data_IF_979436403388
#
_entry.id   IF_979436403388
#
_cell.length_a   1.000
_cell.length_b   1.000
_cell.length_c   1.000
_cell.angle_alpha   90.00
_cell.angle_beta   90.00
_cell.angle_gamma   90.00
#
_symmetry.space_group_name_H-M   'P 1'
#
loop_
_entity.id
_entity.type
_entity.pdbx_description
1 polymer ?
#
# COMPACT_ATOMS: atom_id res chain seq x y z
N UNK A 1 -47.73 -35.89 10.66
CA UNK A 1 -48.15 -34.72 11.08
C UNK A 1 -46.36 -34.56 12.04
N UNK A 2 -46.01 -35.54 11.73
CA UNK A 2 -44.43 -35.21 12.19
C UNK A 2 -43.66 -34.98 11.46
N UNK A 3 -43.61 -34.93 10.10
CA UNK A 3 -42.92 -34.55 8.68
C UNK A 3 -42.64 -32.80 9.44
N UNK A 4 -43.97 -32.25 9.93
CA UNK A 4 -43.61 -30.25 9.76
C UNK A 4 -42.69 -29.99 10.82
N UNK A 5 -42.43 -30.95 12.02
CA UNK A 5 -41.78 -30.62 13.24
C UNK A 5 -40.66 -30.82 12.63
N UNK A 6 -40.58 -31.89 12.06
CA UNK A 6 -38.87 -32.09 11.61
C UNK A 6 -38.51 -31.43 10.52
N UNK A 7 -38.90 -30.63 9.52
CA UNK A 7 -38.75 -29.89 8.41
C UNK A 7 -38.35 -28.51 9.03
N UNK A 8 -39.11 -28.05 9.91
CA UNK A 8 -38.82 -26.79 10.43
C UNK A 8 -37.38 -27.21 11.33
N UNK A 9 -36.78 -27.91 12.10
CA UNK A 9 -36.09 -28.27 12.72
C UNK A 9 -34.72 -28.23 11.61
N UNK A 10 -34.82 -29.10 10.50
CA UNK A 10 -34.12 -29.24 9.81
C UNK A 10 -33.70 -28.04 9.09
N UNK A 11 -34.51 -27.21 8.64
CA UNK A 11 -33.85 -25.60 8.01
C UNK A 11 -33.93 -24.63 8.82
N UNK A 12 -33.78 -24.97 10.13
CA UNK A 12 -33.19 -24.07 11.25
C UNK A 12 -31.81 -24.56 11.00
N UNK A 13 -31.69 -25.86 11.32
CA UNK A 13 -29.92 -26.23 11.54
C UNK A 13 -29.35 -26.23 10.34
N UNK A 14 -30.14 -25.76 9.27
CA UNK A 14 -29.23 -25.63 7.41
C UNK A 14 -29.35 -23.90 8.11
N UNK A 15 -29.66 -23.01 8.13
CA UNK A 15 -29.62 -21.49 8.32
C UNK A 15 -28.46 -21.60 8.77
N UNK A 16 -28.27 -22.08 10.36
CA UNK A 16 -27.32 -22.27 11.32
C UNK A 16 -26.02 -22.43 10.82
N UNK A 17 -25.87 -23.44 10.26
CA UNK A 17 -24.63 -24.14 9.27
C UNK A 17 -24.08 -23.34 8.41
N UNK A 18 -25.15 -22.29 6.90
CA UNK A 18 -25.30 -21.28 6.19
C UNK A 18 -24.61 -20.15 6.66
N UNK A 19 -24.95 -19.95 8.27
CA UNK A 19 -24.64 -18.69 8.62
C UNK A 19 -23.56 -18.67 9.33
N UNK A 20 -23.03 -19.68 9.83
CA UNK A 20 -21.13 -20.40 10.31
C UNK A 20 -20.39 -20.36 9.15
N UNK A 21 -20.68 -20.86 8.03
CA UNK A 21 -20.05 -20.67 7.22
C UNK A 21 -20.03 -19.51 5.96
N UNK A 22 -20.70 -18.89 6.32
CA UNK A 22 -20.68 -17.32 5.96
C UNK A 22 -19.51 -16.17 7.09
N UNK A 23 -19.89 -16.34 8.23
CA UNK A 23 -18.95 -16.18 8.82
C UNK A 23 -17.69 -16.19 8.81
N UNK A 24 -17.49 -17.49 8.59
CA UNK A 24 -16.15 -18.42 8.47
C UNK A 24 -15.50 -17.79 7.15
N UNK A 25 -16.36 -17.67 6.16
CA UNK A 25 -15.47 -16.99 4.72
C UNK A 25 -15.04 -16.15 4.80
N UNK A 26 -16.17 -15.24 5.72
CA UNK A 26 -15.54 -13.23 5.68
C UNK A 26 -14.49 -13.24 6.83
N UNK A 27 -14.72 -13.88 7.32
CA UNK A 27 -13.32 -14.34 8.34
C UNK A 27 -12.17 -14.13 7.92
N UNK A 28 -11.73 -15.14 6.87
CA UNK A 28 -10.91 -15.54 5.93
C UNK A 28 -10.24 -14.49 4.78
N UNK A 29 -11.76 -14.08 4.99
CA UNK A 29 -11.47 -13.06 3.63
C UNK A 29 -11.18 -11.62 4.29
N UNK A 30 -11.27 -11.27 5.53
CA UNK A 30 -11.11 -10.42 6.23
C UNK A 30 -9.23 -10.56 6.99
N UNK A 31 -8.89 -11.42 6.98
CA UNK A 31 -7.68 -12.21 6.89
C UNK A 31 -6.79 -11.52 5.82
N UNK A 32 -7.26 -12.26 5.08
CA UNK A 32 -6.21 -12.00 3.32
C UNK A 32 -6.31 -10.12 3.64
N UNK A 33 -7.56 -9.59 3.48
CA UNK A 33 -7.11 -7.74 3.34
C UNK A 33 -6.49 -7.73 4.48
N UNK A 34 -6.00 -7.88 5.94
CA UNK A 34 -5.51 -7.54 6.87
C UNK A 34 -4.18 -7.85 6.35
N UNK A 35 -3.93 -9.04 5.77
CA UNK A 35 -2.81 -9.60 5.26
C UNK A 35 -1.98 -8.64 3.85
N UNK A 36 -2.63 -8.33 3.00
CA UNK A 36 -2.89 -7.32 1.94
C UNK A 36 -2.51 -5.73 2.56
N UNK A 37 -2.99 -5.33 3.34
CA UNK A 37 -2.71 -4.44 3.54
C UNK A 37 -1.48 -4.30 4.36
N UNK A 38 -1.11 -5.25 4.92
CA UNK A 38 0.47 -4.86 5.82
C UNK A 38 1.13 -5.07 4.63
N UNK A 39 1.24 -6.10 3.63
CA UNK A 39 1.98 -6.12 2.40
C UNK A 39 2.06 -4.90 1.63
N UNK A 40 0.91 -4.04 1.70
CA UNK A 40 0.87 -2.55 1.29
C UNK A 40 1.59 -1.49 1.67
N UNK A 41 1.68 -1.51 3.27
CA UNK A 41 2.59 -0.85 4.43
C UNK A 41 3.58 -1.25 4.13
N UNK A 42 3.92 -2.01 4.14
CA UNK A 42 5.45 -2.78 4.17
C UNK A 42 5.83 -2.19 2.56
N UNK A 43 5.43 -2.26 1.53
CA UNK A 43 5.81 -1.63 0.12
C UNK A 43 5.51 -0.36 -0.16
N UNK A 44 5.03 0.18 0.45
CA UNK A 44 5.06 1.95 0.25
C UNK A 44 6.12 2.10 1.39
N UNK A 45 6.57 2.35 2.23
CA UNK A 45 7.81 1.75 3.43
C UNK A 45 8.90 2.01 2.73
N UNK A 46 8.70 0.92 1.98
CA UNK A 46 10.33 0.90 1.28
C UNK A 46 10.08 1.54 -0.27
N UNK A 47 9.22 1.82 -0.96
CA UNK A 47 8.91 2.73 -1.93
C UNK A 47 9.64 4.16 -1.11
N UNK A 48 9.21 4.88 -0.37
CA UNK A 48 9.75 5.76 0.54
C UNK A 48 11.04 5.39 0.31
N UNK A 49 11.84 4.55 1.46
CA UNK A 49 12.95 4.40 2.09
C UNK A 49 13.93 3.99 0.18
N UNK A 50 13.84 3.79 -0.81
CA UNK A 50 14.12 3.55 -2.28
C UNK A 50 14.08 4.92 -2.52
N UNK A 51 12.85 5.84 -2.90
CA UNK A 51 12.99 7.13 -3.07
C UNK A 51 13.87 7.94 -2.54
N UNK A 52 14.39 8.12 -1.27
CA UNK A 52 15.24 8.58 -0.61
C UNK A 52 16.44 8.41 -0.97
N UNK A 53 16.85 7.33 -0.91
CA UNK A 53 18.26 6.72 -1.01
C UNK A 53 18.79 7.18 -2.43
N UNK A 54 17.63 6.95 -3.62
CA UNK A 54 17.87 7.67 -5.01
C UNK A 54 17.97 9.31 -4.86
N UNK A 55 17.11 9.71 -4.37
CA UNK A 55 17.14 11.09 -4.18
C UNK A 55 19.11 11.57 -3.75
N UNK A 56 19.22 11.17 -2.79
CA UNK A 56 20.61 11.02 -1.95
C UNK A 56 21.78 10.73 -3.15
N UNK A 57 21.99 9.70 -3.39
CA UNK A 57 22.65 9.20 -4.46
C UNK A 57 22.71 10.14 -5.52
N UNK A 58 21.27 10.83 -6.19
CA UNK A 58 20.87 11.73 -6.89
C UNK A 58 22.12 13.35 -6.67
N UNK A 59 21.64 13.87 -5.57
CA UNK A 59 22.13 14.82 -5.01
C UNK A 59 24.61 14.43 -4.87
N UNK A 60 24.40 13.34 -4.37
CA UNK A 60 26.03 13.10 -4.39
C UNK A 60 27.16 12.92 -5.47
N UNK A 61 26.12 12.57 -6.41
CA UNK A 61 26.66 12.38 -7.79
C UNK A 61 26.89 13.84 -8.40
N UNK A 62 25.74 15.19 -8.50
CA UNK A 62 26.07 16.56 -8.68
C UNK A 62 27.20 17.20 -7.63
N UNK A 63 27.32 16.85 -6.28
CA UNK A 63 28.05 17.54 -5.80
C UNK A 63 29.68 17.04 -5.97
N UNK A 64 29.99 15.07 -6.75
CA UNK A 64 31.13 14.59 -7.53
C UNK A 64 31.35 15.58 -8.56
N UNK A 65 30.58 15.89 -9.09
CA UNK A 65 30.45 16.91 -10.67
C UNK A 65 31.39 18.08 -10.07
N UNK A 66 30.25 19.44 -9.31
CA UNK A 66 30.98 20.36 -8.55
C UNK A 66 32.67 20.28 -8.12
N UNK A 67 33.08 18.91 -7.26
CA UNK A 67 34.42 18.74 -6.56
C UNK A 67 35.30 19.05 -7.88
N UNK A 68 34.96 17.67 -8.97
CA UNK A 68 35.73 17.32 -10.29
C UNK A 68 35.76 19.08 -10.73
N UNK A 69 35.61 20.03 -11.26
CA UNK A 69 35.42 21.34 -11.46
C UNK A 69 36.08 22.09 -10.74
N UNK A 70 35.88 22.08 -9.37
CA UNK A 70 36.88 22.79 -8.16
C UNK A 70 38.43 22.27 -8.46
N UNK A 71 38.65 21.19 -8.42
CA UNK A 71 40.00 20.70 -9.03
C UNK A 71 40.89 20.61 -9.95
N UNK A 72 39.59 21.46 -11.35
CA UNK A 72 39.96 21.72 -12.42
C UNK A 72 40.46 22.93 -12.53
N UNK A 73 40.01 24.04 -11.71
CA UNK A 73 40.15 25.34 -11.33
C UNK A 73 41.27 25.52 -10.88
N UNK A 74 41.47 24.79 -9.67
CA UNK A 74 42.70 24.55 -9.24
C UNK A 74 43.86 24.30 -10.03
N UNK A 75 43.81 23.49 -10.55
CA UNK A 75 45.10 23.05 -11.50
C UNK A 75 45.41 24.01 -12.94
N UNK A 76 44.04 24.47 -12.95
CA UNK A 76 44.20 26.16 -14.17
C UNK A 76 44.78 26.99 -13.26
N UNK A 77 44.80 27.39 -12.23
CA UNK A 77 45.22 28.33 -11.23
C UNK A 77 46.40 28.46 -10.77
N UNK A 78 46.78 27.34 -10.49
CA UNK A 78 47.94 26.31 -10.39
C UNK A 78 49.16 26.23 -11.76
N UNK A 79 48.60 25.86 -12.77
CA UNK A 79 49.13 26.18 -14.13
C UNK A 79 49.44 27.61 -14.94
N UNK A 80 48.56 28.73 -14.35
CA UNK A 80 48.63 30.08 -14.42
C UNK A 80 49.91 30.40 -13.51
N UNK A 81 49.45 30.32 -12.65
CA UNK A 81 50.80 30.65 -11.35
C UNK A 81 52.56 30.38 -11.92
N UNK A 82 52.08 29.18 -12.08
CA UNK A 82 53.64 28.91 -12.42
C UNK A 82 54.01 29.05 -14.27
N UNK A 83 53.53 29.54 -15.04
CA UNK A 83 53.60 30.36 -16.13
C UNK A 83 54.12 31.59 -15.98
N UNK A 84 53.30 32.42 -15.17
CA UNK A 84 54.07 33.81 -14.55
C UNK A 84 55.52 33.54 -13.72
N UNK A 85 56.09 32.73 -12.72
CA UNK A 85 56.94 32.46 -12.07
C UNK A 85 58.58 31.82 -13.24
N UNK A 86 58.07 31.32 -14.10
CA UNK A 86 59.39 30.98 -15.00
C UNK A 86 60.48 32.18 -15.52
N UNK A 87 61.42 31.30 -15.90
CA UNK A 87 62.86 32.66 -16.27
C UNK A 87 62.23 33.58 -17.46
N UNK A 88 61.82 33.55 -18.17
CA UNK A 88 60.75 34.41 -19.62
C UNK A 88 60.00 35.69 -19.09
N UNK A 89 59.69 35.36 -17.74
CA UNK A 89 58.74 36.61 -17.61
C UNK A 89 59.22 38.05 -17.61
N UNK A 90 60.55 38.37 -17.74
CA UNK A 90 61.47 39.56 -17.95
C UNK A 90 61.01 40.09 -18.66
N UNK A 91 60.42 40.01 -19.77
CA UNK A 91 60.90 40.76 -20.74
C UNK A 91 59.49 41.34 -21.26
N UNK A 92 58.53 41.05 -21.76
CA UNK A 92 57.46 41.16 -22.17
C UNK A 92 56.18 41.30 -21.57
N UNK A 93 56.16 41.74 -20.18
CA UNK A 93 55.07 41.47 -19.10
C UNK A 93 54.28 42.35 -18.79
N UNK A 94 54.41 43.75 -18.83
CA UNK A 94 53.33 44.41 -18.71
C UNK A 94 51.84 44.44 -19.23
N UNK A 95 52.02 44.02 -20.52
CA UNK A 95 50.21 44.04 -21.37
C UNK A 95 50.02 42.73 -21.56
N UNK A 96 50.90 41.24 -21.91
CA UNK A 96 50.48 39.93 -21.98
C UNK A 96 49.93 39.59 -20.60
N UNK A 97 50.44 39.80 -18.94
CA UNK A 97 49.55 39.16 -18.11
C UNK A 97 48.15 39.58 -17.57
N UNK A 98 47.80 41.00 -18.03
CA UNK A 98 46.12 41.07 -18.00
C UNK A 98 45.36 40.31 -19.26
N UNK A 99 45.90 40.26 -20.20
CA UNK A 99 44.86 39.30 -20.93
C UNK A 99 44.98 37.82 -21.05
N UNK A 100 46.22 37.26 -20.14
CA UNK A 100 46.35 35.94 -19.78
C UNK A 100 45.23 35.65 -18.41
N UNK A 101 45.26 36.53 -17.92
CA UNK A 101 44.53 36.87 -16.02
C UNK A 101 42.60 36.79 -16.78
N UNK A 102 43.00 37.58 -18.30
CA UNK A 102 41.20 37.89 -18.41
C UNK A 102 40.65 36.63 -19.28
N UNK A 103 42.02 35.85 -19.48
CA UNK A 103 41.04 34.41 -20.56
C UNK A 103 41.17 33.52 -19.23
N UNK A 104 42.00 33.38 -18.76
CA UNK A 104 41.78 32.27 -17.60
C UNK A 104 40.23 32.51 -16.66
N UNK A 105 40.22 34.11 -16.32
CA UNK A 105 38.75 34.14 -15.89
C UNK A 105 37.84 33.94 -16.34
N UNK A 106 37.60 34.32 -17.94
CA UNK A 106 36.24 34.11 -18.71
C UNK A 106 36.39 31.87 -19.10
N UNK A 107 37.33 31.90 -19.03
CA UNK A 107 37.50 30.47 -18.89
C UNK A 107 37.03 29.81 -17.58
N UNK A 108 37.08 29.93 -16.72
CA UNK A 108 36.80 29.86 -15.23
C UNK A 108 35.24 29.64 -15.40
N UNK A 109 34.88 31.24 -15.82
CA UNK A 109 33.16 31.26 -16.13
C UNK A 109 32.39 30.71 -16.50
N UNK A 110 32.88 30.75 -17.93
CA UNK A 110 32.32 29.41 -18.99
C UNK A 110 32.21 27.76 -18.41
N UNK A 111 33.20 27.27 -17.70
CA UNK A 111 33.26 26.05 -17.06
C UNK A 111 32.36 25.97 -15.88
N UNK A 112 32.33 27.45 -15.25
CA UNK A 112 31.24 26.93 -13.78
C UNK A 112 30.01 27.34 -14.43
N UNK A 113 29.16 27.62 -15.51
CA UNK A 113 27.99 27.84 -16.14
C UNK A 113 27.48 26.97 -16.91
N UNK A 114 29.09 25.94 -17.66
CA UNK A 114 28.43 24.73 -18.21
C UNK A 114 28.03 24.08 -17.12
N UNK A 115 28.90 23.55 -15.88
CA UNK A 115 29.01 22.58 -14.78
C UNK A 115 27.72 23.08 -14.01
N UNK A 116 27.02 24.42 -14.01
CA UNK A 116 25.53 24.45 -13.78
C UNK A 116 24.87 24.21 -14.52
N UNK A 117 24.89 24.16 -15.48
CA UNK A 117 23.77 23.29 -16.64
C UNK A 117 23.33 22.31 -16.51
N UNK A 118 24.88 21.92 -16.76
CA UNK A 118 25.14 20.20 -17.20
C UNK A 118 24.27 19.39 -15.40
N UNK A 119 24.86 19.91 -14.20
CA UNK A 119 24.35 19.50 -13.62
C UNK A 119 22.72 19.93 -12.89
N UNK A 120 22.17 20.67 -13.55
CA UNK A 120 21.14 21.01 -13.38
C UNK A 120 19.90 20.36 -14.44
N UNK A 121 20.52 20.15 -15.57
CA UNK A 121 19.87 18.91 -16.41
C UNK A 121 20.00 17.59 -15.65
N UNK A 122 21.30 17.25 -15.40
CA UNK A 122 21.13 16.03 -15.01
C UNK A 122 20.29 15.18 -14.04
N UNK A 123 20.30 16.35 -12.63
CA UNK A 123 19.62 16.72 -11.53
C UNK A 123 17.91 16.35 -11.53
N UNK A 124 17.56 17.46 -12.98
CA UNK A 124 16.18 17.24 -13.56
C UNK A 124 15.88 15.67 -14.09
N UNK A 125 16.72 15.48 -15.16
CA UNK A 125 16.59 13.90 -15.66
C UNK A 125 16.17 13.11 -14.35
N UNK A 126 17.32 13.05 -13.27
CA UNK A 126 17.08 11.94 -12.38
C UNK A 126 15.88 12.23 -11.56
N UNK A 127 15.76 13.33 -11.00
CA UNK A 127 14.80 13.73 -10.42
C UNK A 127 13.05 13.03 -10.52
N UNK A 128 13.13 13.65 -12.60
CA UNK A 128 12.14 13.08 -13.16
C UNK A 128 12.08 11.35 -13.39
N UNK A 129 13.16 10.61 -13.49
CA UNK A 129 12.98 9.68 -13.65
C UNK A 129 12.90 8.69 -12.43
N UNK A 130 13.38 9.13 -10.91
CA UNK A 130 12.75 8.79 -9.47
C UNK A 130 11.60 8.71 -9.41
N UNK A 131 11.02 9.95 -9.81
CA UNK A 131 9.19 10.37 -9.75
C UNK A 131 8.26 9.65 -10.26
N UNK A 132 9.24 8.88 -11.87
CA UNK A 132 8.46 7.77 -12.62
C UNK A 132 8.16 6.33 -11.98
N UNK A 133 9.21 5.92 -11.25
CA UNK A 133 9.71 5.02 -10.60
C UNK A 133 8.88 5.12 -9.32
N UNK A 134 8.81 5.83 -8.37
CA UNK A 134 7.76 5.99 -7.59
C UNK A 134 6.84 5.97 -7.54
N UNK A 135 6.00 6.29 -8.98
CA UNK A 135 4.35 6.37 -9.63
C UNK A 135 4.26 4.88 -9.52
N UNK A 136 5.27 4.12 -10.31
CA UNK A 136 5.08 3.11 -10.60
C UNK A 136 5.17 1.94 -9.35
N UNK A 137 6.15 2.30 -8.73
CA UNK A 137 5.59 1.49 -7.77
C UNK A 137 4.49 1.23 -6.79
N UNK A 138 4.47 2.78 -6.57
CA UNK A 138 2.83 3.07 -5.93
C UNK A 138 1.89 2.53 -6.53
N UNK A 139 1.60 2.29 -7.38
CA UNK A 139 0.77 1.86 -8.60
C UNK A 139 0.84 0.42 -8.08
N UNK A 140 1.90 -0.01 -8.19
CA UNK A 140 2.10 -1.96 -8.04
C UNK A 140 1.62 -2.09 -6.84
N UNK A 141 1.98 -1.38 -5.71
CA UNK A 141 1.42 -2.09 -4.24
C UNK A 141 -0.17 -0.82 -3.90
N UNK A 142 -1.09 -0.90 -4.42
CA UNK A 142 -2.36 0.21 -4.44
C UNK A 142 -3.06 -1.53 -5.08
N UNK A 143 -2.63 -1.95 -6.49
CA UNK A 143 -2.73 -3.04 -6.97
C UNK A 143 -3.09 -4.46 -6.37
N UNK A 144 -2.23 -4.48 -4.87
CA UNK A 144 -1.79 -5.40 -4.04
C UNK A 144 -2.98 -5.26 -3.03
N UNK A 145 -3.35 -4.25 -2.49
CA UNK A 145 -4.51 -3.99 -2.09
C UNK A 145 -5.96 -4.73 -2.23
N UNK A 146 -6.15 -4.35 -3.19
CA UNK A 146 -7.81 -4.43 -3.87
C UNK A 146 -8.87 -4.14 -2.69
N UNK A 147 -10.18 -5.01 -2.92
CA UNK A 147 -11.22 -4.50 -1.79
C UNK A 147 -11.38 -5.20 -0.63
N UNK A 148 -11.73 -4.46 0.36
CA UNK A 148 -11.93 -5.09 1.77
C UNK A 148 -13.06 -6.27 1.19
N UNK A 149 -13.32 -7.11 2.55
CA UNK A 149 -14.25 -8.12 2.82
C UNK A 149 -15.82 -7.71 2.79
N UNK A 150 -16.86 -7.79 2.11
CA UNK A 150 -18.28 -7.54 2.36
C UNK A 150 -18.52 -7.96 3.60
N UNK A 151 -19.00 -7.24 4.50
CA UNK A 151 -19.88 -8.31 5.00
C UNK A 151 -20.51 -8.99 5.10
N UNK A 152 -21.26 -10.42 5.97
CA UNK A 152 -21.76 -10.94 5.70
C UNK A 152 -23.29 -11.74 5.31
N UNK A 153 -23.74 -11.74 4.14
CA UNK A 153 -25.10 -11.74 4.75
C UNK A 153 -25.82 -13.00 5.24
N UNK A 154 -26.64 -12.56 6.36
CA UNK A 154 -26.92 -13.43 7.56
C UNK A 154 -28.08 -14.34 6.83
N UNK A 155 -28.52 -15.44 6.78
CA UNK A 155 -29.66 -15.47 6.50
C UNK A 155 -30.79 -15.60 7.71
N UNK A 156 -31.47 -14.98 7.97
CA UNK A 156 -32.75 -14.81 9.39
C UNK A 156 -33.50 -15.92 9.96
N UNK A 157 -33.10 -16.22 10.65
CA UNK A 157 -34.14 -17.80 11.49
C UNK A 157 -34.45 -17.32 12.60
N UNK A 158 -35.63 -17.77 12.90
CA UNK A 158 -36.37 -17.59 14.48
C UNK A 158 -35.60 -18.58 15.34
N UNK A 159 -35.69 -17.65 16.28
CA UNK A 159 -35.08 -18.46 17.78
C UNK A 159 -36.19 -19.16 18.01
N UNK A 160 -36.02 -20.31 18.93
CA UNK A 160 -36.84 -21.32 19.11
C UNK A 160 -37.33 -20.13 20.57
N UNK A 161 -38.74 -19.91 20.41
CA UNK A 161 -39.35 -19.26 21.01
C UNK A 161 -39.84 -20.79 22.28
N UNK A 162 -39.27 -20.89 23.15
CA UNK A 162 -39.55 -22.66 24.51
C UNK A 162 -40.59 -22.09 24.67
N UNK A 163 -41.37 -20.90 25.16
CA UNK A 163 -42.69 -20.82 25.35
C UNK A 163 -43.58 -21.29 24.55
N UNK A 164 -43.48 -20.85 23.01
CA UNK A 164 -44.61 -21.32 21.85
C UNK A 164 -44.77 -22.80 21.53
N UNK A 165 -43.32 -22.94 21.68
CA UNK A 165 -42.75 -24.76 21.51
C UNK A 165 -43.43 -25.54 22.63
N UNK A 166 -43.57 -25.20 24.19
CA UNK A 166 -44.42 -25.58 25.36
C UNK A 166 -45.82 -25.44 24.93
N UNK A 167 -46.76 -24.54 24.66
CA UNK A 167 -47.85 -23.90 24.49
C UNK A 167 -48.32 -25.09 23.37
N UNK A 168 -47.53 -25.04 22.32
CA UNK A 168 -48.39 -26.13 21.16
C UNK A 168 -48.09 -27.45 21.70
N UNK A 169 -47.36 -28.05 22.61
CA UNK A 169 -47.37 -29.42 22.90
C UNK A 169 -47.94 -29.60 23.66
N UNK A 170 -48.90 -28.72 24.67
CA UNK A 170 -49.42 -28.49 25.61
C UNK A 170 -51.18 -28.78 25.16
N UNK A 171 -51.09 -27.38 24.02
CA UNK A 171 -52.68 -28.00 22.90
C UNK A 171 -52.78 -29.15 22.44
N UNK A 172 -51.78 -29.45 22.02
CA UNK A 172 -51.62 -31.27 21.35
C UNK A 172 -52.04 -32.06 22.44
N UNK A 173 -51.70 -31.91 23.73
CA UNK A 173 -51.89 -32.70 24.33
C UNK A 173 -53.47 -32.38 24.73
N UNK A 174 -53.92 -31.93 25.15
CA UNK A 174 -55.57 -31.23 25.58
C UNK A 174 -56.15 -31.58 24.14
N UNK A 175 -56.02 -31.12 22.89
CA UNK A 175 -57.03 -32.24 21.78
C UNK A 175 -56.70 -33.72 21.93
N UNK A 176 -55.49 -34.26 22.20
CA UNK A 176 -55.52 -35.55 21.93
C UNK A 176 -55.94 -36.02 23.45
N UNK A 177 -56.02 -35.76 24.45
CA UNK A 177 -56.89 -36.15 25.83
C UNK A 177 -58.39 -35.62 25.65
N UNK A 178 -58.42 -35.03 25.53
CA UNK A 178 -60.24 -34.51 24.80
C UNK A 178 -60.51 -35.84 23.70
N UNK A 179 -60.25 -35.81 23.03
CA UNK A 179 -60.68 -36.86 21.58
C UNK A 179 -60.41 -38.84 22.48
N UNK A 180 -59.57 -38.71 23.47
CA UNK A 180 -59.47 -40.24 23.95
C UNK A 180 -60.44 -39.78 24.91
N UNK A 181 -61.09 -38.93 25.58
CA UNK A 181 -61.97 -38.33 26.37
C UNK A 181 -63.21 -38.83 26.00
N UNK A 182 -63.71 -38.47 24.90
CA UNK A 182 -64.96 -38.77 24.19
C UNK A 182 -65.33 -40.13 23.37
N UNK A 183 -63.64 -40.80 22.85
CA UNK A 183 -64.05 -41.79 22.72
C UNK A 183 -64.18 -43.08 23.68
N UNK A 184 -64.00 -42.59 24.86
CA UNK A 184 -64.52 -43.38 26.31
C UNK A 184 -66.03 -43.90 26.51
N UNK A 185 -66.21 -42.06 26.23
CA UNK A 185 -67.99 -42.09 26.66
C UNK A 185 -68.56 -42.61 25.25
N UNK A 186 -68.57 -42.43 24.61
CA UNK A 186 -68.91 -43.34 23.26
C UNK A 186 -68.91 -44.87 23.38
N UNK A 187 -67.86 -45.89 24.06
CA UNK A 187 -68.21 -46.85 24.55
C UNK A 187 -68.38 -47.41 25.73
N UNK A 188 -68.48 -46.62 26.14
CA UNK A 188 -69.81 -46.49 27.60
C UNK A 188 -71.44 -46.63 27.06
N UNK A 189 -70.87 -46.17 26.16
CA UNK A 189 -72.89 -45.86 25.72
C UNK A 189 -73.43 -47.35 24.87
N UNK A 190 -72.75 -48.17 24.79
CA UNK A 190 -72.82 -49.90 23.95
C UNK A 190 -72.68 -50.97 25.04
N UNK A 191 -72.35 -50.91 25.99
CA UNK A 191 -72.92 -51.75 27.16
C UNK A 191 -74.32 -51.43 27.65
#
# INVERSE_FOLDING_TARGET
>A
MFDIFDNTKSGRDQAKHRNRLAKWQHFQNANKYANKTKAFKTGEEERVAGTQRNMANAHRKVLAIRGQVDKKKEEAYIAYSKSRRGPQAGRSTRYSGGAAYEQLLRTQAKLENAVTLAAGESLSLQKQAIGRADLAMHRKNVGVLGMPAAAPIMEPYQKENKFMTFMNATQWAFKTGANIATAGKTMALWN
#
